data_IF_797217397021
#
_entry.id   IF_797217397021
#
_cell.length_a   1.000
_cell.length_b   1.000
_cell.length_c   1.000
_cell.angle_alpha   90.00
_cell.angle_beta   90.00
_cell.angle_gamma   90.00
#
_symmetry.space_group_name_H-M   'P 1'
#
loop_
_entity.id
_entity.type
_entity.pdbx_description
1 polymer ?
#
# COMPACT_ATOMS: atom_id res chain seq x y z
N UNK A 1 -0.20 4.99 -24.32
CA UNK A 1 -0.02 6.23 -24.79
C UNK A 1 0.58 6.76 -23.17
N UNK A 2 1.84 7.39 -23.17
CA UNK A 2 2.56 7.53 -21.87
C UNK A 2 2.58 9.17 -22.17
N UNK A 3 2.00 9.48 -21.63
CA UNK A 3 1.70 11.44 -21.56
C UNK A 3 3.04 11.92 -20.71
N UNK A 4 4.19 11.89 -21.91
CA UNK A 4 5.36 12.15 -21.43
C UNK A 4 5.38 13.15 -20.33
N UNK A 5 5.67 12.65 -18.89
CA UNK A 5 5.49 14.37 -17.76
C UNK A 5 4.09 14.36 -16.73
N UNK A 6 3.67 13.44 -17.16
CA UNK A 6 2.29 13.21 -16.14
C UNK A 6 2.52 12.62 -14.99
N UNK A 7 3.47 11.43 -14.95
CA UNK A 7 3.71 10.57 -13.90
C UNK A 7 4.67 11.23 -12.95
N UNK A 8 5.71 12.50 -12.96
CA UNK A 8 6.37 13.17 -11.93
C UNK A 8 5.53 14.38 -11.63
N UNK A 9 4.09 15.39 -12.69
CA UNK A 9 3.97 16.00 -11.79
C UNK A 9 2.79 15.42 -10.46
N UNK A 10 2.52 14.21 -10.99
CA UNK A 10 1.28 13.74 -10.41
C UNK A 10 1.98 13.12 -8.67
N UNK A 11 3.44 12.55 -8.93
CA UNK A 11 4.48 11.86 -7.27
C UNK A 11 4.44 13.26 -6.71
N UNK A 12 4.91 14.37 -7.64
CA UNK A 12 5.17 15.99 -6.64
C UNK A 12 3.98 16.49 -6.09
N UNK A 13 2.58 16.07 -6.71
CA UNK A 13 1.51 16.71 -5.76
C UNK A 13 1.33 15.94 -4.75
N UNK A 14 2.17 15.08 -4.35
CA UNK A 14 1.44 14.60 -3.12
C UNK A 14 2.13 14.83 -1.89
N UNK A 15 2.92 15.48 -1.83
CA UNK A 15 3.58 16.75 -0.91
C UNK A 15 2.47 17.67 -0.55
N UNK A 16 1.61 18.12 -1.24
CA UNK A 16 0.72 18.97 -0.80
C UNK A 16 -0.34 18.78 -0.11
N UNK A 17 -0.11 19.95 0.92
CA UNK A 17 -1.38 19.72 2.25
C UNK A 17 -2.75 19.38 2.08
N UNK A 18 -3.21 19.54 0.04
CA UNK A 18 -4.74 19.64 0.16
C UNK A 18 -5.14 18.40 -0.04
N UNK A 19 -6.18 17.87 0.72
CA UNK A 19 -6.36 16.22 0.76
C UNK A 19 -7.09 16.17 -0.22
N UNK A 20 -7.64 16.49 -1.20
CA UNK A 20 -9.00 16.46 -2.56
C UNK A 20 -7.65 16.10 -3.79
N UNK A 21 -7.03 17.03 -3.97
CA UNK A 21 -5.78 17.08 -4.59
C UNK A 21 -4.66 15.61 -4.59
N UNK A 22 -4.33 15.38 -3.11
CA UNK A 22 -3.44 13.80 -2.84
C UNK A 22 -4.26 12.31 -3.22
N UNK A 23 -5.52 12.91 -2.77
CA UNK A 23 -6.59 11.29 -3.19
C UNK A 23 -6.84 11.43 -5.23
N UNK A 24 -6.66 12.30 -5.53
CA UNK A 24 -7.14 12.45 -7.24
C UNK A 24 -5.71 11.96 -7.75
N UNK A 25 -4.62 12.54 -7.13
CA UNK A 25 -3.28 12.14 -7.55
C UNK A 25 -2.87 10.76 -7.72
N UNK A 26 -3.08 9.96 -6.29
CA UNK A 26 -3.26 8.79 -5.77
C UNK A 26 -3.83 7.61 -6.66
N UNK A 27 -5.48 8.30 -7.33
CA UNK A 27 -6.28 7.55 -8.37
C UNK A 27 -5.90 7.83 -9.43
N UNK A 28 -5.12 8.54 -10.22
CA UNK A 28 -4.46 8.72 -11.19
C UNK A 28 -3.21 7.99 -11.28
N UNK A 29 -2.02 7.48 -10.26
CA UNK A 29 -1.09 6.63 -10.25
C UNK A 29 -1.85 5.00 -10.01
N UNK A 30 -3.01 5.20 -9.14
CA UNK A 30 -3.38 3.68 -9.24
C UNK A 30 -3.70 3.11 -10.87
N UNK A 31 -4.23 4.13 -11.51
CA UNK A 31 -4.77 3.38 -12.81
C UNK A 31 -3.55 3.17 -13.97
N UNK A 32 -2.57 4.30 -13.47
CA UNK A 32 -1.36 4.20 -14.31
C UNK A 32 -0.02 3.13 -13.95
N UNK A 33 -0.40 2.52 -12.90
CA UNK A 33 0.58 1.69 -11.90
C UNK A 33 0.22 0.42 -12.60
N UNK A 34 -1.05 -0.01 -13.45
CA UNK A 34 -1.04 -1.40 -13.89
C UNK A 34 -0.07 -1.67 -15.06
N UNK A 35 0.29 -0.67 -15.78
CA UNK A 35 1.13 -0.94 -16.66
C UNK A 35 2.72 -1.06 -16.40
N UNK A 36 3.52 -2.16 -16.57
CA UNK A 36 4.80 -2.14 -16.02
C UNK A 36 5.67 -1.25 -16.25
N UNK A 37 5.86 -0.48 -17.62
CA UNK A 37 6.75 0.61 -17.89
C UNK A 37 6.45 2.02 -17.59
N UNK A 38 5.46 1.75 -16.43
CA UNK A 38 4.73 3.14 -15.71
C UNK A 38 5.15 2.94 -14.48
N UNK A 39 5.39 1.51 -13.65
CA UNK A 39 5.96 1.29 -12.28
C UNK A 39 7.22 1.93 -12.01
N UNK A 40 8.32 1.38 -12.80
CA UNK A 40 9.38 2.21 -12.51
C UNK A 40 9.33 3.62 -12.58
N UNK A 41 8.70 3.79 -13.76
CA UNK A 41 9.17 5.82 -13.40
C UNK A 41 8.08 6.32 -12.17
N UNK A 42 6.98 5.67 -11.95
CA UNK A 42 6.33 5.90 -10.56
C UNK A 42 7.36 5.81 -9.61
N UNK A 43 8.36 4.71 -9.40
CA UNK A 43 9.17 4.31 -8.30
C UNK A 43 10.43 5.76 -8.52
N UNK A 44 11.13 6.12 -9.55
CA UNK A 44 12.36 6.87 -10.19
C UNK A 44 11.77 8.19 -9.48
N UNK A 45 10.09 8.36 -9.64
CA UNK A 45 9.76 9.58 -8.93
C UNK A 45 9.72 9.84 -7.53
N UNK A 46 10.26 8.88 -6.76
CA UNK A 46 10.27 9.06 -5.41
C UNK A 46 9.51 8.48 -4.40
N UNK A 47 7.99 7.93 -5.93
CA UNK A 47 7.15 7.74 -5.02
C UNK A 47 6.75 6.40 -3.37
N UNK A 48 8.07 5.86 -3.33
CA UNK A 48 7.82 4.67 -1.77
C UNK A 48 8.17 5.75 -1.04
N UNK A 49 8.81 6.80 -0.88
CA UNK A 49 9.24 7.92 0.33
C UNK A 49 7.86 8.86 0.73
N UNK A 50 7.73 8.98 -0.41
CA UNK A 50 5.99 10.01 -0.50
C UNK A 50 5.21 9.15 0.08
N UNK A 51 4.53 7.80 -0.18
CA UNK A 51 3.89 6.76 0.32
C UNK A 51 3.68 6.54 1.84
N UNK A 52 5.26 5.97 1.97
CA UNK A 52 5.62 5.88 3.76
C UNK A 52 5.05 6.73 4.35
N UNK A 53 5.78 8.57 3.61
CA UNK A 53 5.32 9.83 4.65
C UNK A 53 3.55 9.60 4.85
N UNK A 54 2.70 9.33 3.96
CA UNK A 54 1.40 9.60 3.39
C UNK A 54 0.73 8.33 4.68
N UNK A 55 1.64 6.90 4.71
CA UNK A 55 1.12 5.87 5.66
C UNK A 55 1.21 6.36 6.73
N UNK A 56 2.51 7.07 7.59
CA UNK A 56 2.48 7.47 8.57
C UNK A 56 1.31 8.44 9.22
N UNK A 57 0.94 9.61 7.96
CA UNK A 57 0.40 10.37 8.86
C UNK A 57 -1.43 9.80 8.95
N UNK A 58 -1.63 9.29 7.93
CA UNK A 58 -2.74 8.42 8.03
C UNK A 58 -3.14 7.76 9.37
N UNK A 59 -2.05 7.22 9.91
CA UNK A 59 -1.85 6.10 11.27
C UNK A 59 -1.89 7.26 12.37
N UNK A 60 -1.63 8.43 12.24
CA UNK A 60 -1.18 9.60 13.86
C UNK A 60 -2.70 10.12 13.08
N UNK A 61 -4.01 9.48 13.00
CA UNK A 61 -5.43 9.96 12.84
C UNK A 61 -5.50 11.64 12.45
N UNK A 62 -4.66 12.06 12.09
CA UNK A 62 -4.71 13.72 11.39
C UNK A 62 -5.05 13.69 9.83
N UNK A 63 -6.46 13.92 9.56
CA UNK A 63 -6.85 14.10 8.21
C UNK A 63 -7.14 13.49 6.85
N UNK A 64 -6.84 12.35 7.03
CA UNK A 64 -7.49 11.00 5.94
C UNK A 64 -8.45 10.51 5.85
N UNK A 65 -9.14 10.45 4.55
CA UNK A 65 -10.18 9.34 4.73
C UNK A 65 -10.23 8.23 3.98
N UNK A 66 -10.60 7.32 4.37
CA UNK A 66 -10.75 5.57 4.17
C UNK A 66 -10.36 5.45 2.91
N UNK A 67 -10.91 6.09 1.67
CA UNK A 67 -11.50 5.82 0.18
C UNK A 67 -9.41 6.50 -0.14
N UNK A 68 -8.86 7.35 0.19
CA UNK A 68 -7.60 7.81 0.14
C UNK A 68 -6.64 6.51 0.44
N UNK A 69 -6.85 5.87 1.83
CA UNK A 69 -5.94 4.85 2.58
C UNK A 69 -5.86 3.63 1.51
N UNK A 70 -7.13 3.43 0.96
CA UNK A 70 -7.53 2.35 -0.13
C UNK A 70 -6.95 2.43 -0.57
N UNK A 71 -6.95 3.57 -2.06
CA UNK A 71 -6.52 4.37 -3.06
C UNK A 71 -4.74 4.17 -3.23
N UNK A 72 -4.37 4.50 -2.11
CA UNK A 72 -2.96 4.04 -1.69
C UNK A 72 -2.47 2.68 -1.70
N UNK A 73 -3.33 1.87 -0.77
CA UNK A 73 -2.88 0.76 -0.48
C UNK A 73 -3.29 -0.01 -2.25
N UNK A 74 -4.19 -0.19 -3.24
CA UNK A 74 -4.01 -0.55 -4.50
C UNK A 74 -3.02 0.07 -5.02
N UNK A 75 -2.64 1.36 -5.33
CA UNK A 75 -1.44 1.30 -5.97
C UNK A 75 0.14 0.88 -5.67
N UNK A 76 -0.12 0.44 -4.23
CA UNK A 76 1.23 -0.40 -3.54
C UNK A 76 1.26 -1.65 -4.19
N UNK A 77 -0.02 -2.39 -4.14
CA UNK A 77 -0.62 -3.74 -4.61
C UNK A 77 -0.17 -4.21 -5.83
N UNK A 78 -0.84 -3.15 -6.64
CA UNK A 78 0.15 -2.91 -8.36
C UNK A 78 1.80 -3.11 -8.36
N UNK A 79 2.13 -2.23 -7.87
CA UNK A 79 3.41 -2.15 -7.60
C UNK A 79 4.25 -3.21 -7.22
N UNK A 80 3.72 -3.76 -6.21
CA UNK A 80 4.62 -5.01 -5.47
C UNK A 80 4.45 -6.38 -6.27
N UNK A 81 4.14 -6.60 -7.59
CA UNK A 81 4.02 -7.60 -8.49
C UNK A 81 5.32 -7.60 -9.34
N UNK A 82 6.21 -6.29 -9.36
CA UNK A 82 7.60 -6.33 -9.42
C UNK A 82 8.36 -6.75 -8.12
N UNK A 83 9.49 -7.78 -8.29
CA UNK A 83 9.97 -8.01 -7.07
C UNK A 83 11.03 -6.98 -6.90
N UNK A 84 11.83 -6.43 -7.16
CA UNK A 84 12.84 -5.32 -7.32
C UNK A 84 12.01 -4.27 -6.54
N UNK A 85 10.66 -3.76 -6.90
CA UNK A 85 10.14 -2.75 -6.54
C UNK A 85 9.38 -3.17 -4.64
N UNK A 86 9.05 -4.56 -4.67
CA UNK A 86 8.52 -5.03 -3.83
C UNK A 86 9.72 -5.10 -2.47
N UNK A 87 11.22 -5.56 -2.46
CA UNK A 87 11.91 -5.28 -1.84
C UNK A 87 12.03 -4.12 -1.65
N UNK A 88 12.15 -2.98 -2.36
CA UNK A 88 12.35 -1.83 -2.06
C UNK A 88 11.52 -0.82 -1.12
N UNK A 89 9.99 -1.56 -1.31
CA UNK A 89 8.65 -1.55 -0.64
C UNK A 89 9.30 -1.65 1.42
N UNK A 90 9.79 -3.31 1.23
CA UNK A 90 10.08 -3.67 2.39
C UNK A 90 11.35 -2.76 2.93
N UNK A 91 12.18 -2.09 2.33
CA UNK A 91 13.37 -1.32 2.81
C UNK A 91 13.02 -0.15 3.21
N UNK A 92 11.98 0.41 2.65
CA UNK A 92 11.52 2.11 3.04
C UNK A 92 10.68 1.51 4.39
N UNK A 93 10.14 0.32 4.76
CA UNK A 93 9.21 0.10 6.03
C UNK A 93 7.76 0.63 5.24
N UNK A 94 7.51 0.25 4.40
CA UNK A 94 6.13 0.19 3.98
C UNK A 94 5.30 -1.16 4.74
N UNK A 95 6.43 -2.42 5.00
CA UNK A 95 5.43 -3.53 5.59
C UNK A 95 4.84 -3.20 6.25
N UNK A 96 5.59 -2.45 7.11
CA UNK A 96 5.29 -1.99 8.47
C UNK A 96 4.12 -1.81 9.12
N UNK A 97 4.19 -0.36 7.93
CA UNK A 97 3.39 0.39 8.38
C UNK A 97 1.82 -0.17 7.60
N UNK A 98 1.38 -0.56 6.73
CA UNK A 98 0.77 -1.52 6.05
C UNK A 98 0.01 -2.65 6.95
N UNK A 99 1.14 -3.28 7.66
CA UNK A 99 0.83 -4.28 9.02
C UNK A 99 -0.34 -3.43 9.85
N UNK A 100 -0.22 -2.59 10.51
CA UNK A 100 -1.00 -1.56 11.14
C UNK A 100 -2.02 -1.27 11.08
N UNK A 101 -1.89 -0.56 9.47
CA UNK A 101 -3.54 -0.78 8.73
C UNK A 101 -4.19 -1.32 9.15
N UNK A 102 -3.98 -2.94 9.17
CA UNK A 102 -4.94 -4.09 8.85
C UNK A 102 -5.86 -4.07 10.00
N UNK A 103 -5.34 -2.98 11.42
CA UNK A 103 -6.12 -3.14 12.52
C UNK A 103 -7.50 -2.12 12.11
N UNK A 104 -7.83 -1.57 11.21
CA UNK A 104 -8.40 -0.74 10.35
C UNK A 104 -9.48 -1.29 9.68
N UNK A 105 -10.79 -2.00 10.00
CA UNK A 105 -11.42 -2.90 8.80
C UNK A 105 -12.45 -2.15 7.60
N UNK A 106 -12.36 -1.13 7.63
CA UNK A 106 -12.88 -0.10 6.23
C UNK A 106 -11.19 -0.61 5.24
N UNK A 107 -10.43 -0.36 5.78
CA UNK A 107 -9.03 -0.70 4.65
C UNK A 107 -8.35 -1.99 4.67
N UNK A 108 -8.73 -2.80 5.60
CA UNK A 108 -8.25 -4.12 5.86
C UNK A 108 -7.91 -5.10 4.76
N UNK A 109 -9.20 -5.24 4.05
CA UNK A 109 -9.14 -6.06 2.78
C UNK A 109 -7.90 -5.89 2.39
N UNK A 110 -7.64 -4.38 1.51
CA UNK A 110 -6.31 -3.79 1.07
C UNK A 110 -5.81 -3.80 1.52
N UNK A 111 -5.34 -3.60 2.58
CA UNK A 111 -3.91 -4.05 3.58
C UNK A 111 -3.44 -5.59 3.29
N UNK A 112 -4.15 -6.46 4.14
CA UNK A 112 -4.04 -7.76 3.88
C UNK A 112 -3.44 -7.81 2.38
N UNK A 113 -3.72 -7.51 1.51
CA UNK A 113 -3.70 -8.06 0.01
C UNK A 113 -1.91 -7.50 -0.50
N UNK A 114 -1.80 -6.13 0.35
CA UNK A 114 -0.40 -6.15 -0.01
C UNK A 114 0.79 -6.65 1.16
N UNK A 115 0.16 -6.63 2.06
CA UNK A 115 1.29 -7.66 3.28
C UNK A 115 1.00 -8.85 2.51
N UNK A 116 0.24 -9.68 2.10
CA UNK A 116 0.41 -10.73 1.21
C UNK A 116 1.40 -10.83 0.15
N UNK A 117 1.36 -10.13 -0.37
CA UNK A 117 2.56 -9.71 -1.93
C UNK A 117 3.67 -9.82 -1.07
N UNK A 118 3.93 -8.75 -0.43
CA UNK A 118 5.52 -8.12 0.49
C UNK A 118 5.73 -9.75 1.17
N UNK A 119 5.15 -10.25 1.86
CA UNK A 119 6.00 -11.31 2.15
C UNK A 119 5.72 -13.05 1.61
N UNK A 120 5.53 -12.85 0.52
CA UNK A 120 5.72 -13.99 -0.90
C UNK A 120 7.71 -14.68 -0.56
N UNK A 121 8.35 -13.41 -0.14
CA UNK A 121 9.39 -13.02 -0.16
C UNK A 121 10.06 -13.24 1.41
N UNK A 122 11.37 -14.17 2.03
CA UNK A 122 11.75 -14.56 3.25
C UNK A 122 11.95 -13.21 3.89
N UNK A 123 12.56 -12.56 3.30
CA UNK A 123 12.78 -10.93 3.94
C UNK A 123 11.24 -10.43 4.65
N UNK A 124 10.36 -10.13 4.09
CA UNK A 124 9.46 -9.82 3.95
C UNK A 124 8.37 -10.46 5.07
N UNK A 125 8.42 -11.90 4.86
CA UNK A 125 7.81 -13.10 5.95
C UNK A 125 8.50 -12.38 7.59
N UNK A 126 9.89 -12.81 7.49
CA UNK A 126 10.63 -12.39 9.01
C UNK A 126 10.42 -10.82 8.94
N UNK A 127 10.20 -10.24 8.77
CA UNK A 127 9.75 -9.12 9.46
C UNK A 127 9.04 -8.69 9.95
N UNK A 128 7.29 -8.91 9.20
CA UNK A 128 6.11 -9.85 9.60
C UNK A 128 6.17 -10.29 10.66
N UNK A 129 6.73 -11.53 11.11
CA UNK A 129 6.57 -12.16 12.09
C UNK A 129 7.24 -11.53 13.03
N UNK A 130 8.25 -10.53 13.19
CA UNK A 130 8.57 -9.80 14.56
C UNK A 130 8.23 -8.63 14.87
N UNK A 131 6.99 -8.42 13.53
CA UNK A 131 5.93 -7.63 14.13
C UNK A 131 4.76 -7.21 15.16
N UNK A 132 5.18 -6.02 16.09
CA UNK A 132 4.36 -6.24 17.17
C UNK A 132 3.27 -6.59 16.68
N UNK A 133 2.27 -6.09 16.13
CA UNK A 133 0.90 -6.50 15.63
C UNK A 133 0.51 -7.47 14.54
N UNK A 134 1.79 -7.80 14.09
CA UNK A 134 1.32 -8.14 12.33
C UNK A 134 0.96 -9.85 12.50
N UNK A 135 1.19 -10.99 12.99
CA UNK A 135 0.59 -11.99 13.28
C UNK A 135 -0.32 -12.40 14.19
N UNK A 136 -0.64 -11.90 15.54
CA UNK A 136 -1.23 -11.68 16.27
C UNK A 136 -2.39 -11.36 15.95
N UNK A 137 -2.68 -10.55 15.01
CA UNK A 137 -3.80 -9.75 14.43
C UNK A 137 -4.21 -10.37 13.27
N UNK A 138 -3.34 -11.06 12.69
CA UNK A 138 -4.15 -11.95 11.47
C UNK A 138 -4.81 -12.94 12.04
N UNK A 139 -4.10 -14.12 12.95
CA UNK A 139 -4.67 -15.22 13.66
C UNK A 139 -6.03 -14.59 14.05
N UNK A 140 -6.28 -13.30 15.00
CA UNK A 140 -7.55 -12.84 15.39
C UNK A 140 -9.00 -13.02 14.37
N UNK A 141 -7.98 -12.22 13.06
CA UNK A 141 -9.44 -12.15 12.02
C UNK A 141 -9.74 -13.51 11.28
N UNK A 142 -8.63 -14.16 11.32
CA UNK A 142 -9.05 -15.91 10.93
C UNK A 142 -9.74 -16.34 11.94
N UNK A 143 -9.50 -16.61 13.16
CA UNK A 143 -10.32 -16.80 14.18
C UNK A 143 -11.95 -16.51 14.04
N UNK A 144 -12.03 -15.50 13.88
CA UNK A 144 -13.11 -14.70 13.74
C UNK A 144 -13.69 -14.96 12.65
N UNK A 145 -13.23 -15.19 11.74
CA UNK A 145 -14.13 -15.46 10.34
C UNK A 145 -15.04 -16.95 10.07
N UNK A 146 -16.26 -16.65 9.55
CA UNK A 146 -16.89 -17.96 9.65
C UNK A 146 -16.49 -19.14 9.09
N UNK A 147 -16.75 -20.22 9.30
CA UNK A 147 -16.08 -21.66 8.41
C UNK A 147 -16.82 -21.61 7.49
N UNK A 148 -17.97 -20.73 7.16
CA UNK A 148 -19.05 -21.19 5.78
C UNK A 148 -18.31 -19.97 4.60
N UNK A 149 -17.36 -18.81 5.44
CA UNK A 149 -17.09 -17.97 4.75
C UNK A 149 -15.92 -17.96 3.75
N UNK A 150 -15.40 -19.42 3.82
CA UNK A 150 -13.93 -19.86 3.54
C UNK A 150 -14.61 -21.06 2.24
N UNK A 151 -14.98 -20.68 0.96
CA UNK A 151 -15.56 -20.79 0.01
C UNK A 151 -16.22 -22.10 -0.36
N UNK A 152 -17.31 -21.74 -0.65
CA UNK A 152 -18.47 -22.74 -1.84
C UNK A 152 -17.45 -23.52 -2.84
N UNK A 153 -16.74 -24.61 -2.77
CA UNK A 153 -16.04 -25.87 -3.84
C UNK A 153 -17.53 -25.47 -4.85
#
# INVERSE_FOLDING_TARGET
MVKRGIIPLLVDSLNRKQRDLVHVCISFLWKLSVMNKNKDEIVKCGFLSKATHLLQTFLEKTSCTAPTITVLLKTLYNLSFDPAIAADMVDCGILSRVADLVAIPVVRPAAIRVLYQLTIEARGSSLLTFHKSGIPLLLDIAAATPKDACINE
#
